data_IF_407710799028
#
_entry.id   IF_407710799028
#
_cell.length_a   1.000
_cell.length_b   1.000
_cell.length_c   1.000
_cell.angle_alpha   90.00
_cell.angle_beta   90.00
_cell.angle_gamma   90.00
#
_symmetry.space_group_name_H-M   'P 1'
#
loop_
_entity.id
_entity.type
_entity.pdbx_description
1 polymer ?
#
# COMPACT_ATOMS: atom_id res chain seq x y z
N UNK A 1 29.50 -3.70 -0.52
CA UNK A 1 29.15 -3.76 0.72
C UNK A 1 28.44 -2.73 0.94
N UNK A 2 26.90 -2.95 1.68
CA UNK A 2 26.52 -1.44 2.41
C UNK A 2 27.31 -1.22 3.65
N UNK A 3 27.56 -2.13 4.28
CA UNK A 3 28.29 -1.28 5.85
C UNK A 3 28.12 -0.01 5.74
N UNK A 4 29.07 0.74 5.19
CA UNK A 4 29.44 2.51 4.75
C UNK A 4 27.88 3.26 4.85
N UNK A 5 27.14 2.42 3.90
CA UNK A 5 25.88 3.08 3.49
C UNK A 5 24.92 2.98 4.97
N UNK A 6 25.16 1.93 5.46
CA UNK A 6 23.95 1.91 7.13
C UNK A 6 25.21 2.67 8.24
N UNK A 7 26.27 2.94 8.09
CA UNK A 7 27.07 3.23 8.80
C UNK A 7 26.90 5.02 8.65
N UNK A 8 26.93 5.52 7.36
CA UNK A 8 26.48 6.71 7.35
C UNK A 8 24.73 7.52 7.57
N UNK A 9 24.09 6.06 7.28
CA UNK A 9 22.56 6.52 7.94
C UNK A 9 22.34 6.47 9.70
N UNK A 10 22.82 5.82 10.40
CA UNK A 10 23.44 5.57 11.69
C UNK A 10 23.76 6.53 12.36
N UNK A 11 25.58 6.86 12.16
CA UNK A 11 26.25 7.80 12.21
C UNK A 11 25.22 9.39 11.14
N UNK A 12 25.22 10.48 12.87
CA UNK A 12 25.22 11.32 12.06
C UNK A 12 26.22 12.38 11.31
N UNK A 13 26.59 11.47 9.69
CA UNK A 13 27.84 11.93 9.16
C UNK A 13 27.63 13.12 8.58
N UNK A 14 28.46 14.12 9.47
CA UNK A 14 28.02 15.07 8.36
C UNK A 14 29.05 15.81 6.75
N UNK A 15 29.66 14.51 6.48
CA UNK A 15 30.23 14.65 5.56
C UNK A 15 28.77 14.63 4.48
N UNK A 16 27.75 14.00 4.59
CA UNK A 16 26.52 13.36 3.55
C UNK A 16 25.54 13.78 4.76
N UNK A 17 24.92 15.07 5.07
CA UNK A 17 23.59 15.34 6.11
C UNK A 17 22.35 15.31 4.79
N UNK A 18 22.28 15.29 3.90
CA UNK A 18 21.44 15.16 3.32
C UNK A 18 20.98 13.31 2.69
N UNK A 19 21.85 12.38 2.65
CA UNK A 19 21.86 11.37 2.89
C UNK A 19 21.38 10.41 4.12
N UNK A 20 22.70 11.01 5.42
CA UNK A 20 22.27 10.31 6.49
C UNK A 20 20.63 10.93 6.82
N UNK A 21 19.58 12.35 6.48
CA UNK A 21 18.51 12.90 6.55
C UNK A 21 17.57 11.45 6.21
N UNK A 22 17.94 11.36 4.58
CA UNK A 22 16.94 10.38 3.47
C UNK A 22 17.17 8.79 4.38
N UNK A 23 17.69 8.35 5.12
CA UNK A 23 18.44 7.14 5.34
C UNK A 23 17.24 7.56 6.44
N UNK A 24 16.93 8.17 7.39
CA UNK A 24 16.24 8.58 8.38
C UNK A 24 14.85 8.43 8.49
N UNK A 25 14.39 9.35 7.62
CA UNK A 25 13.18 9.31 6.71
C UNK A 25 12.34 8.26 6.08
N UNK A 26 13.83 7.24 5.41
CA UNK A 26 12.99 6.12 4.96
C UNK A 26 12.94 4.86 5.72
N UNK A 27 13.57 5.27 7.22
CA UNK A 27 13.06 3.93 8.35
C UNK A 27 12.01 4.12 9.03
N UNK A 28 12.07 5.86 9.04
CA UNK A 28 10.89 6.13 10.10
C UNK A 28 9.22 5.63 9.36
N UNK A 29 9.35 5.68 7.71
CA UNK A 29 7.90 5.55 6.63
C UNK A 29 8.10 3.92 6.44
N UNK A 30 9.10 3.26 6.61
CA UNK A 30 9.13 2.10 7.18
C UNK A 30 8.12 0.93 8.39
N UNK A 31 8.29 2.18 9.49
CA UNK A 31 7.92 1.68 10.98
C UNK A 31 6.40 2.37 10.63
N UNK A 32 6.38 3.58 10.31
CA UNK A 32 4.80 3.92 10.09
C UNK A 32 4.01 2.65 9.02
N UNK A 33 4.62 2.19 8.08
CA UNK A 33 4.05 1.46 7.20
C UNK A 33 3.53 0.23 7.83
N UNK A 34 4.25 -0.12 8.80
CA UNK A 34 4.76 -1.51 10.25
C UNK A 34 3.24 -1.38 10.54
N UNK A 35 3.38 -0.46 11.40
CA UNK A 35 2.17 0.12 12.44
C UNK A 35 1.02 0.13 11.48
N UNK A 36 0.80 0.70 10.65
CA UNK A 36 -0.37 0.79 10.13
C UNK A 36 -0.95 -0.35 9.46
N UNK A 37 0.35 -1.33 8.72
CA UNK A 37 -0.15 -2.46 8.71
C UNK A 37 -0.94 -3.35 9.53
N UNK A 38 -0.19 -3.03 10.85
CA UNK A 38 -0.89 -3.79 12.01
C UNK A 38 -2.26 -3.52 12.79
N UNK A 39 -2.30 -2.33 12.39
CA UNK A 39 -4.03 -1.78 12.82
C UNK A 39 -4.35 -1.94 11.73
N UNK A 40 -4.50 -1.79 10.44
CA UNK A 40 -5.19 -2.11 9.56
C UNK A 40 -5.55 -4.40 9.73
N UNK A 41 -4.55 -4.90 10.11
CA UNK A 41 -5.29 -6.20 10.64
C UNK A 41 -5.83 -6.65 11.18
N UNK A 42 -5.96 -5.29 12.77
CA UNK A 42 -6.73 -5.89 13.78
C UNK A 42 -8.03 -5.12 13.31
N UNK A 43 -8.06 -3.67 13.02
CA UNK A 43 -9.31 -3.51 13.11
C UNK A 43 -10.31 -3.05 11.63
N UNK A 44 -9.99 -3.50 10.70
CA UNK A 44 -10.48 -3.11 8.99
C UNK A 44 -11.33 -4.88 8.94
N UNK A 45 -12.06 -4.71 8.39
CA UNK A 45 -13.30 -5.73 7.74
C UNK A 45 -12.72 -6.07 5.96
N UNK A 46 -12.53 -7.52 5.82
CA UNK A 46 -11.47 -8.25 4.41
C UNK A 46 -12.06 -7.04 3.65
N UNK A 47 -13.37 -6.26 3.28
CA UNK A 47 -13.47 -5.43 2.25
C UNK A 47 -12.61 -4.25 2.44
N UNK A 48 -12.47 -3.69 3.68
CA UNK A 48 -11.54 -2.83 3.66
C UNK A 48 -10.02 -2.75 3.66
N UNK A 49 -9.63 -4.15 3.97
CA UNK A 49 -8.27 -3.98 3.75
C UNK A 49 -7.81 -4.13 2.66
N UNK A 50 -8.81 -5.02 1.91
CA UNK A 50 -8.42 -4.91 0.45
C UNK A 50 -8.75 -3.68 -0.30
N UNK A 51 -9.74 -3.09 -0.15
CA UNK A 51 -10.05 -1.68 -0.67
C UNK A 51 -8.43 -0.62 -0.62
N UNK A 52 -8.16 -0.93 0.43
CA UNK A 52 -6.67 0.04 0.87
C UNK A 52 -5.89 -0.39 0.11
N UNK A 53 -5.49 -2.08 -0.04
CA UNK A 53 -4.39 -2.34 -0.85
C UNK A 53 -4.50 -2.14 -2.08
N UNK A 54 -5.61 -1.79 -3.07
CA UNK A 54 -6.23 -1.60 -4.52
C UNK A 54 -5.48 0.00 -4.04
N UNK A 55 -6.09 0.57 -3.67
CA UNK A 55 -5.74 1.94 -3.48
C UNK A 55 -4.26 2.75 -3.52
N UNK A 56 -3.70 1.84 -3.12
CA UNK A 56 -2.52 1.83 -2.17
C UNK A 56 -1.87 1.43 -3.86
N UNK A 57 -2.19 0.60 -4.68
CA UNK A 57 -1.23 0.37 -5.54
C UNK A 57 -1.84 0.47 -6.77
N UNK A 58 -3.00 0.67 -7.05
CA UNK A 58 -2.93 2.20 -7.59
C UNK A 58 -2.27 3.38 -8.15
N UNK A 59 -2.39 3.79 -6.20
CA UNK A 59 -1.77 5.52 -6.06
C UNK A 59 -0.14 5.55 -6.33
N UNK A 60 0.66 3.78 -6.01
CA UNK A 60 2.22 3.77 -6.45
C UNK A 60 2.27 3.93 -7.61
N UNK A 61 1.77 3.69 -8.65
CA UNK A 61 1.98 2.99 -9.76
C UNK A 61 1.38 4.29 -10.78
N UNK A 62 0.67 5.38 -10.12
CA UNK A 62 0.01 6.06 -11.14
C UNK A 62 1.56 7.18 -10.96
N UNK A 63 1.49 7.34 -9.20
CA UNK A 63 3.13 8.02 -9.45
C UNK A 63 4.46 7.75 -10.30
N UNK A 64 4.38 6.31 -10.95
CA UNK A 64 5.62 5.87 -11.61
C UNK A 64 4.99 6.00 -13.05
N UNK A 65 4.03 6.25 -13.15
CA UNK A 65 3.59 6.29 -14.57
C UNK A 65 3.16 5.57 -15.05
N UNK A 66 2.97 4.17 -14.36
CA UNK A 66 2.38 3.10 -14.85
C UNK A 66 0.86 2.20 -14.66
N UNK A 67 0.34 3.23 -14.39
CA UNK A 67 -1.29 3.40 -14.51
C UNK A 67 -1.88 4.34 -14.67
N UNK A 68 -3.19 4.46 -14.84
CA UNK A 68 -4.37 5.76 -15.00
C UNK A 68 -4.88 5.62 -13.48
N UNK A 69 -5.40 6.54 -12.73
CA UNK A 69 -5.89 7.11 -11.55
C UNK A 69 -6.87 5.47 -11.36
N UNK A 70 -7.53 4.70 -12.30
CA UNK A 70 -8.38 3.98 -11.89
C UNK A 70 -8.23 2.96 -12.70
N UNK A 71 -7.15 2.47 -12.75
CA UNK A 71 -7.08 1.18 -13.52
C UNK A 71 -5.59 0.64 -13.82
N UNK A 72 -5.14 -0.23 -13.31
CA UNK A 72 -3.79 -0.64 -13.31
C UNK A 72 -4.04 -2.41 -13.27
N UNK A 73 -2.74 -2.89 -14.38
CA UNK A 73 -2.50 -3.98 -13.95
C UNK A 73 -2.52 -4.85 -12.60
N UNK A 74 -2.54 -5.28 -12.34
CA UNK A 74 -2.79 -6.44 -11.13
C UNK A 74 -2.12 -8.22 -11.01
N UNK A 75 -0.85 -8.67 -11.32
CA UNK A 75 -0.47 -9.55 -11.27
C UNK A 75 0.12 -10.30 -10.28
N UNK A 76 -0.97 -9.71 -9.52
CA UNK A 76 -0.67 -10.53 -8.02
C UNK A 76 -1.45 -11.77 -7.79
N UNK A 77 -0.96 -13.10 -7.53
CA UNK A 77 -2.48 -14.16 -7.13
C UNK A 77 -3.35 -13.92 -5.94
N UNK A 78 -4.04 -14.52 -5.92
CA UNK A 78 -4.87 -14.72 -5.03
C UNK A 78 -4.42 -15.36 -3.39
N UNK A 79 -3.03 -16.12 -3.81
CA UNK A 79 -2.36 -16.67 -2.50
C UNK A 79 -1.71 -15.12 -2.01
N UNK A 80 -1.18 -14.71 -2.79
CA UNK A 80 -0.20 -13.70 -2.47
C UNK A 80 -0.69 -12.18 -1.88
N UNK A 81 -2.32 -12.26 -2.59
CA UNK A 81 -2.93 -10.98 -1.63
C UNK A 81 -4.15 -12.29 -0.62
N UNK A 82 -3.79 -12.91 -0.73
CA UNK A 82 -4.21 -13.64 0.97
C UNK A 82 -3.32 -13.51 1.97
N UNK A 83 -1.95 -14.06 1.86
CA UNK A 83 -0.85 -13.55 2.38
C UNK A 83 -0.42 -12.39 3.17
N UNK A 84 -1.00 -11.01 1.91
CA UNK A 84 -0.70 -9.64 2.55
C UNK A 84 -1.51 -9.09 3.51
N UNK A 85 -3.09 -9.73 2.99
CA UNK A 85 -4.07 -9.26 3.58
C UNK A 85 -4.61 -9.75 5.01
N UNK A 86 -3.85 -10.85 5.16
CA UNK A 86 -4.15 -11.80 6.50
C UNK A 86 -5.72 -12.43 6.46
N UNK A 87 -5.47 -12.93 4.94
CA UNK A 87 -6.88 -13.54 4.88
C UNK A 87 -6.75 -14.72 4.21
N UNK A 88 -8.01 -15.98 3.89
CA UNK A 88 -7.41 -17.29 3.93
C UNK A 88 -7.50 -16.55 2.04
N UNK A 89 -7.43 -17.86 1.02
CA UNK A 89 -7.56 -17.90 -0.46
C UNK A 89 -9.16 -17.52 -0.60
N UNK A 90 -9.80 -18.34 0.41
CA UNK A 90 -11.22 -18.09 -0.35
C UNK A 90 -12.26 -16.91 0.47
N UNK A 91 -11.38 -16.13 1.64
CA UNK A 91 -12.03 -14.98 1.90
C UNK A 91 -11.78 -13.86 1.11
N UNK A 92 -10.56 -14.21 0.47
CA UNK A 92 -9.84 -12.92 -1.10
C UNK A 92 -10.93 -13.04 -1.59
N UNK A 93 -11.31 -14.05 -2.10
CA UNK A 93 -12.26 -14.74 -3.57
C UNK A 93 -13.52 -14.05 -2.81
N UNK A 94 -14.08 -14.26 -1.68
CA UNK A 94 -15.64 -13.96 -1.29
C UNK A 94 -15.58 -11.95 -1.31
N UNK A 95 -14.42 -11.65 -0.84
CA UNK A 95 -14.24 -10.13 -0.98
C UNK A 95 -14.11 -9.81 -2.29
N UNK A 96 -13.86 -10.07 -3.00
CA UNK A 96 -13.47 -9.66 -4.44
C UNK A 96 -15.09 -9.76 -5.09
N UNK A 97 -15.58 -10.78 -4.78
CA UNK A 97 -16.94 -10.76 -5.95
C UNK A 97 -17.94 -10.24 -4.86
N UNK A 98 -17.92 -9.24 -3.79
CA UNK A 98 -18.74 -8.55 -2.73
C UNK A 98 -18.68 -7.32 -3.58
N UNK A 99 -17.08 -7.00 -3.53
CA UNK A 99 -16.73 -5.41 -4.10
C UNK A 99 -17.29 -5.16 -5.36
N UNK A 100 -17.00 -6.59 -6.24
CA UNK A 100 -18.05 -6.45 -7.86
C UNK A 100 -19.54 -6.46 -7.71
N UNK A 101 -20.11 -7.13 -6.70
CA UNK A 101 -21.64 -7.17 -7.02
C UNK A 101 -21.91 -5.33 -6.01
N UNK A 102 -21.22 -5.14 -5.68
CA UNK A 102 -20.99 -3.78 -4.84
C UNK A 102 -20.75 -3.14 -5.84
N UNK A 103 -20.62 -2.89 -7.16
CA UNK A 103 -19.78 -2.66 -8.02
C UNK A 103 -18.88 -1.25 -7.80
N UNK A 104 -17.86 -1.50 -6.73
CA UNK A 104 -17.10 -0.48 -6.12
C UNK A 104 -15.54 -1.00 -6.79
N UNK A 105 -15.17 -1.95 -7.58
CA UNK A 105 -14.30 -2.31 -8.07
C UNK A 105 -14.12 -3.52 -8.94
N UNK A 106 -13.43 -3.90 -10.63
CA UNK A 106 -13.64 -4.94 -11.06
C UNK A 106 -11.92 -5.58 -10.95
N UNK A 107 -12.04 -6.89 -11.24
CA UNK A 107 -10.44 -7.34 -10.94
C UNK A 107 -10.94 -8.65 -12.50
N UNK A 108 -10.39 -8.16 -13.94
CA UNK A 108 -10.80 -9.06 -14.93
C UNK A 108 -9.67 -9.39 -15.64
N UNK A 109 -9.16 -10.53 -15.92
CA UNK A 109 -7.79 -10.81 -17.04
C UNK A 109 -6.52 -9.91 -16.03
N UNK A 110 -6.29 -10.16 -14.85
CA UNK A 110 -4.99 -9.71 -13.96
C UNK A 110 -4.91 -7.77 -14.07
N UNK A 111 -6.59 -7.22 -14.33
CA UNK A 111 -6.48 -5.99 -14.31
C UNK A 111 -7.63 -5.65 -13.64
N UNK A 112 -7.15 -4.19 -12.33
CA UNK A 112 -7.99 -4.15 -11.58
C UNK A 112 -8.63 -2.25 -11.91
N UNK A 113 -10.23 -2.34 -11.95
CA UNK A 113 -11.03 -1.33 -12.21
C UNK A 113 -11.67 -0.21 -10.96
N UNK A 114 -10.95 0.71 -10.36
CA UNK A 114 -11.62 1.24 -9.53
C UNK A 114 -12.58 2.04 -9.68
N UNK A 115 -14.08 1.15 -10.10
CA UNK A 115 -15.46 1.83 -9.97
C UNK A 115 -15.84 3.34 -9.46
N UNK A 116 -15.56 3.01 -8.38
CA UNK A 116 -15.87 3.81 -7.30
C UNK A 116 -14.66 4.36 -6.34
N UNK A 117 -13.89 4.92 -6.61
CA UNK A 117 -12.37 5.47 -5.63
C UNK A 117 -12.89 5.85 -4.77
N UNK A 118 -13.95 7.07 -4.39
CA UNK A 118 -13.87 7.67 -3.20
C UNK A 118 -15.25 6.56 -1.98
N UNK A 119 -16.25 5.37 -2.48
CA UNK A 119 -16.59 4.98 -1.68
C UNK A 119 -15.54 3.91 -1.51
N UNK A 120 -14.40 3.24 -1.70
CA UNK A 120 -13.27 2.77 -1.33
C UNK A 120 -12.66 3.51 -0.17
N UNK A 121 -12.12 4.20 -0.75
CA UNK A 121 -11.42 5.79 0.07
C UNK A 121 -12.58 5.53 1.89
N UNK A 122 -13.83 5.71 1.25
CA UNK A 122 -14.85 5.54 2.89
C UNK A 122 -14.23 4.21 3.22
N UNK A 123 -14.80 2.99 2.51
CA UNK A 123 -14.34 1.52 3.23
C UNK A 123 -13.30 1.61 3.90
N UNK A 124 -12.17 1.89 3.05
CA UNK A 124 -10.80 2.05 3.46
C UNK A 124 -10.38 2.60 4.90
N UNK A 125 -11.49 3.36 5.00
CA UNK A 125 -10.45 4.24 6.32
C UNK A 125 -9.43 4.94 5.74
N UNK A 126 -9.35 5.57 4.58
CA UNK A 126 -8.38 6.05 3.64
C UNK A 126 -7.27 7.18 4.50
N UNK A 127 -6.65 6.84 4.54
CA UNK A 127 -5.69 8.05 5.08
C UNK A 127 -4.44 7.85 4.20
N UNK A 128 -3.53 9.08 3.55
CA UNK A 128 -2.55 9.48 2.52
C UNK A 128 -1.51 9.09 3.92
N UNK A 129 -0.36 8.81 3.22
CA UNK A 129 0.79 7.97 3.71
C UNK A 129 1.39 9.59 3.91
N UNK A 130 1.44 9.93 5.31
CA UNK A 130 2.21 10.71 6.15
C UNK A 130 3.69 11.39 4.99
N UNK A 131 3.51 12.62 4.12
CA UNK A 131 4.07 13.36 3.72
C UNK A 131 5.56 13.87 4.64
N UNK A 132 6.62 13.49 4.48
CA UNK A 132 7.63 13.55 5.29
C UNK A 132 7.60 15.31 4.91
N UNK A 133 6.87 16.25 5.65
CA UNK A 133 7.74 17.18 5.98
C UNK A 133 9.04 18.18 6.31
N UNK A 134 9.91 18.32 5.13
CA UNK A 134 10.84 18.94 5.31
C UNK A 134 10.78 20.02 6.28
N UNK A 135 11.96 19.96 7.16
CA UNK A 135 12.16 20.68 8.43
C UNK A 135 13.88 21.04 8.19
#
# INVERSE_FOLDING_TARGET
DATRLVEAAHAVDPAHPGLALAVRLMAHWEDWLLCDQIVRLGRQTASGRFAHLMLELSGRLVRLGLATDDTFAMPLTQEVLADALGLSVVHVNRTVQLLRREGLLDVRGGTVSLLQPQRLRALASWAPLPQPTPR
#
